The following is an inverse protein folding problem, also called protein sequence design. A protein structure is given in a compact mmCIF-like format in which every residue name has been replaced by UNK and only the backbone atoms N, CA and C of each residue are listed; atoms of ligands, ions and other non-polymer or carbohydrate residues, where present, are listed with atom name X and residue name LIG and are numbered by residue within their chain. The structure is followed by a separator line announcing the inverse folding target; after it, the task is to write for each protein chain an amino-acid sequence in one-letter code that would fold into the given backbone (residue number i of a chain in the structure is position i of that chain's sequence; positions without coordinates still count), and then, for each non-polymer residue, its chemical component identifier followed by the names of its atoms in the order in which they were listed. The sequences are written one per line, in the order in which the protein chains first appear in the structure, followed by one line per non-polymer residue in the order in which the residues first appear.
data_IF_993941523367
#
_entry.id   IF_993941523367
#
_cell.length_a   1.000
_cell.length_b   1.000
_cell.length_c   1.000
_cell.angle_alpha   90.00
_cell.angle_beta   90.00
_cell.angle_gamma   90.00
#
_symmetry.space_group_name_H-M   'P 1'
#
loop_
_entity.id
_entity.type
_entity.pdbx_description
1 polymer ?
#
# COMPACT_ATOMS: atom_id res chain seq x y z
N UNK A 1 -45.41 -51.21 2.28
CA UNK A 1 -44.91 -51.93 2.42
C UNK A 1 -43.29 -51.85 1.42
N UNK A 2 -42.40 -51.47 2.41
CA UNK A 2 -41.47 -52.18 2.30
C UNK A 2 -39.83 -52.07 1.46
N UNK A 3 -39.06 -51.24 1.33
CA UNK A 3 -38.03 -51.49 1.77
C UNK A 3 -37.12 -52.21 1.29
N UNK A 4 -36.31 -51.36 0.30
CA UNK A 4 -34.58 -52.82 0.25
C UNK A 4 -33.70 -52.00 -0.76
N UNK A 5 -32.64 -51.78 -0.46
CA UNK A 5 -31.58 -51.71 0.60
C UNK A 5 -30.07 -51.44 0.27
N UNK A 6 -29.82 -50.80 1.50
CA UNK A 6 -28.25 -50.64 1.98
C UNK A 6 -27.69 -51.88 2.29
N UNK A 7 -26.18 -52.45 1.96
CA UNK A 7 -25.34 -52.40 3.27
C UNK A 7 -24.18 -51.76 3.19
N UNK A 8 -23.43 -50.73 3.76
CA UNK A 8 -23.17 -51.04 5.25
C UNK A 8 -21.55 -51.99 4.92
N UNK A 9 -20.48 -51.38 5.71
CA UNK A 9 -19.71 -50.81 6.51
C UNK A 9 -18.82 -52.62 5.95
N UNK A 10 -17.25 -51.97 6.15
CA UNK A 10 -15.91 -52.97 6.90
C UNK A 10 -14.93 -51.48 6.96
N UNK A 11 -14.97 -51.77 7.87
CA UNK A 11 -13.66 -50.80 8.55
C UNK A 11 -12.72 -51.87 9.44
N UNK A 12 -11.53 -50.79 8.96
CA UNK A 12 -10.02 -52.13 9.77
C UNK A 12 -9.28 -50.54 10.17
N UNK A 13 -8.81 -50.26 11.26
CA UNK A 13 -7.76 -49.54 12.13
C UNK A 13 -6.59 -50.39 11.99
N UNK A 14 -5.50 -49.64 11.95
CA UNK A 14 -4.81 -49.56 13.19
C UNK A 14 -3.53 -48.56 13.06
N UNK A 15 -3.28 -48.32 14.02
CA UNK A 15 -1.87 -47.33 14.52
C UNK A 15 -0.70 -47.03 13.84
N UNK A 16 -0.63 -46.05 14.27
CA UNK A 16 0.45 -45.21 14.76
C UNK A 16 0.61 -43.74 14.85
N UNK A 17 1.02 -43.12 16.32
CA UNK A 17 0.93 -41.96 16.74
C UNK A 17 2.28 -42.10 17.99
N UNK A 18 3.62 -41.77 17.96
CA UNK A 18 3.53 -40.29 18.48
C UNK A 18 4.61 -39.28 17.91
N UNK A 19 4.11 -37.73 18.14
CA UNK A 19 5.48 -36.57 19.10
C UNK A 19 5.92 -35.89 18.37
N UNK A 20 5.39 -34.86 18.64
CA UNK A 20 5.83 -33.28 18.74
C UNK A 20 7.13 -33.48 19.61
N UNK A 21 7.80 -32.73 19.43
CA UNK A 21 9.23 -32.31 19.80
C UNK A 21 8.47 -30.71 20.10
N UNK A 22 8.28 -30.05 20.95
CA UNK A 22 9.08 -28.79 21.79
C UNK A 22 9.59 -28.95 22.97
N UNK A 23 10.96 -28.49 22.73
CA UNK A 23 11.47 -28.03 23.47
C UNK A 23 13.01 -26.94 23.43
N UNK A 24 12.63 -26.10 23.73
CA UNK A 24 13.15 -25.34 25.41
C UNK A 24 14.12 -25.24 24.99
N UNK A 25 15.25 -23.97 25.33
CA UNK A 25 16.66 -23.78 25.26
C UNK A 25 17.23 -24.16 27.08
N UNK A 26 18.08 -24.03 27.76
CA UNK A 26 18.46 -23.07 28.37
C UNK A 26 19.91 -22.97 28.10
N UNK A 27 20.42 -21.83 28.92
CA UNK A 27 22.11 -21.47 29.70
C UNK A 27 23.39 -21.11 28.49
N UNK A 28 23.93 -20.15 28.42
CA UNK A 28 24.43 -19.02 29.50
C UNK A 28 25.93 -19.35 29.43
N UNK A 29 26.40 -18.48 28.85
CA UNK A 29 28.10 -17.95 29.66
C UNK A 29 27.88 -15.94 28.82
N UNK A 30 27.52 -15.13 30.19
CA UNK A 30 28.23 -14.30 30.72
C UNK A 30 29.31 -14.02 30.84
N UNK A 31 28.86 -12.34 30.11
CA UNK A 31 29.82 -11.43 30.78
C UNK A 31 31.55 -11.42 30.95
N UNK A 32 32.55 -10.07 30.98
CA UNK A 32 31.86 -8.87 30.99
C UNK A 32 32.46 -7.85 30.25
N UNK A 33 31.87 -6.70 30.59
CA UNK A 33 32.18 -5.02 29.96
C UNK A 33 34.30 -5.41 30.63
N UNK A 34 34.76 -4.49 29.44
CA UNK A 34 35.97 -3.53 30.30
C UNK A 34 35.78 -2.40 28.81
N UNK A 35 35.34 -1.31 29.06
CA UNK A 35 36.02 0.32 29.96
C UNK A 35 37.42 0.56 29.25
N UNK A 36 37.19 1.18 27.77
CA UNK A 36 38.57 2.21 27.56
C UNK A 36 38.24 3.47 27.38
N UNK A 37 37.92 4.61 28.34
CA UNK A 37 38.30 5.30 28.30
C UNK A 37 39.16 6.16 27.33
N UNK A 38 38.10 7.69 26.73
CA UNK A 38 38.60 8.72 25.94
C UNK A 38 39.96 8.69 25.90
N UNK A 39 40.57 9.37 24.71
CA UNK A 39 41.36 10.62 25.21
C UNK A 39 40.15 11.99 23.71
N UNK A 40 39.86 12.84 25.08
CA UNK A 40 39.87 13.91 24.79
C UNK A 40 40.80 15.18 23.76
N UNK A 41 40.14 15.51 23.30
CA UNK A 41 41.10 16.30 22.39
C UNK A 41 40.28 17.54 21.47
N UNK A 42 39.50 18.50 22.48
CA UNK A 42 39.44 19.69 21.94
C UNK A 42 40.20 20.73 21.17
N UNK A 43 39.85 20.56 20.23
CA UNK A 43 40.20 21.87 19.51
C UNK A 43 38.72 23.11 18.73
N UNK A 44 38.74 23.99 19.35
CA UNK A 44 37.95 25.07 18.99
C UNK A 44 37.70 25.45 17.29
N UNK A 45 36.86 25.67 16.67
CA UNK A 45 36.91 26.26 15.28
C UNK A 45 35.17 26.31 15.41
N UNK A 46 35.05 27.58 16.25
CA UNK A 46 33.07 28.28 15.90
C UNK A 46 32.99 28.56 13.92
N UNK A 47 32.78 27.68 13.51
CA UNK A 47 31.99 28.02 11.94
C UNK A 47 30.70 26.80 12.05
N UNK A 48 29.61 27.75 12.27
CA UNK A 48 27.77 27.21 12.00
C UNK A 48 27.86 25.95 11.23
N UNK A 49 28.11 24.55 12.15
CA UNK A 49 27.23 24.04 11.15
C UNK A 49 25.63 24.01 11.95
N UNK A 50 25.06 24.43 10.27
CA UNK A 50 23.09 24.52 10.76
C UNK A 50 23.25 23.02 10.36
N UNK A 51 22.86 22.63 12.13
CA UNK A 51 22.06 21.69 12.15
C UNK A 51 20.89 21.26 11.40
N UNK A 52 21.30 20.63 10.11
CA UNK A 52 20.11 19.88 9.25
C UNK A 52 19.14 19.36 9.81
N UNK A 53 17.92 19.78 9.91
CA UNK A 53 16.98 19.16 10.64
C UNK A 53 16.36 17.72 10.47
N UNK A 54 16.59 16.78 11.94
CA UNK A 54 17.06 15.91 11.85
C UNK A 54 15.67 15.33 11.16
N UNK A 55 15.19 14.29 10.33
CA UNK A 55 13.80 14.24 9.88
C UNK A 55 12.93 13.63 10.55
N UNK A 56 11.86 15.12 11.74
CA UNK A 56 11.41 14.32 12.22
C UNK A 56 10.35 13.68 11.75
N UNK A 57 10.13 12.51 12.65
CA UNK A 57 8.98 11.24 11.90
C UNK A 57 7.99 11.61 12.78
N UNK A 58 7.00 11.73 11.63
CA UNK A 58 5.55 12.65 11.85
C UNK A 58 5.04 11.92 12.57
N UNK A 59 4.21 12.56 13.70
CA UNK A 59 3.84 11.64 14.73
C UNK A 59 2.33 11.01 14.30
N UNK A 60 2.14 9.53 14.56
CA UNK A 60 0.73 9.47 14.19
C UNK A 60 -0.67 10.21 13.74
N UNK A 61 -0.42 11.49 14.52
CA UNK A 61 -1.64 12.11 13.85
C UNK A 61 -1.67 12.93 12.87
N UNK A 62 -0.27 13.27 12.51
CA UNK A 62 0.06 14.42 11.65
C UNK A 62 0.02 12.87 10.07
N UNK A 63 0.43 11.60 10.47
CA UNK A 63 0.34 10.60 9.21
C UNK A 63 -1.03 10.25 9.15
N UNK A 64 -2.26 10.68 9.87
CA UNK A 64 -3.88 10.60 9.99
C UNK A 64 -4.01 11.27 9.18
N UNK A 65 -3.52 12.68 9.75
CA UNK A 65 -4.27 14.14 9.10
C UNK A 65 -3.78 13.75 7.07
N UNK A 66 -2.57 13.54 6.85
CA UNK A 66 -1.91 13.06 5.56
C UNK A 66 -2.37 12.28 5.20
N UNK A 67 -3.07 11.01 5.65
CA UNK A 67 -4.15 10.48 5.08
C UNK A 67 -5.67 10.53 4.46
N UNK A 68 -6.18 11.24 5.70
CA UNK A 68 -7.85 12.24 5.09
C UNK A 68 -7.39 13.27 4.26
N UNK A 69 -6.30 14.23 4.18
CA UNK A 69 -5.95 15.03 2.97
C UNK A 69 -6.00 14.42 1.76
N UNK A 70 -4.65 13.52 1.62
CA UNK A 70 -4.81 12.23 0.57
C UNK A 70 -6.23 11.96 -0.32
N UNK A 71 -7.14 11.42 1.39
CA UNK A 71 -8.22 10.79 1.02
C UNK A 71 -9.55 12.21 0.03
N UNK A 72 -9.06 13.44 0.42
CA UNK A 72 -9.99 14.50 0.20
C UNK A 72 -9.51 14.49 -1.27
N UNK A 73 -8.62 14.93 -1.69
CA UNK A 73 -7.42 15.09 -2.84
C UNK A 73 -8.17 13.73 -4.02
N UNK A 74 -7.61 12.57 -3.58
CA UNK A 74 -7.69 11.52 -4.76
C UNK A 74 -9.26 10.59 -5.01
N UNK A 75 -10.01 10.98 -3.53
CA UNK A 75 -11.16 10.10 -3.49
C UNK A 75 -12.37 10.60 -3.47
N UNK A 76 -12.27 12.53 -3.44
CA UNK A 76 -13.53 12.85 -3.32
C UNK A 76 -14.60 12.32 -4.03
N UNK A 77 -15.79 12.15 -3.30
CA UNK A 77 -17.49 11.65 -4.43
C UNK A 77 -17.26 13.03 -6.08
N UNK A 78 -16.99 12.43 -7.30
CA UNK A 78 -16.80 12.95 -8.42
C UNK A 78 -18.31 12.82 -8.79
N UNK A 79 -19.48 14.33 -8.89
CA UNK A 79 -20.45 14.50 -9.29
C UNK A 79 -20.85 14.14 -10.85
N UNK A 80 -20.94 12.84 -11.32
CA UNK A 80 -21.82 12.92 -12.29
C UNK A 80 -23.34 12.15 -12.80
N UNK A 81 -23.48 12.89 -13.71
CA UNK A 81 -25.11 12.39 -13.93
C UNK A 81 -25.05 11.29 -14.43
N UNK A 82 -26.62 11.68 -15.30
CA UNK A 82 -26.88 10.46 -16.56
C UNK A 82 -25.75 10.46 -18.18
N UNK A 83 -25.48 11.88 -18.22
CA UNK A 83 -25.73 12.65 -19.76
C UNK A 83 -24.28 12.92 -19.78
N UNK A 84 -23.04 12.96 -18.66
CA UNK A 84 -21.60 13.03 -18.75
C UNK A 84 -21.14 11.61 -17.95
N UNK A 85 -21.81 10.59 -18.12
CA UNK A 85 -20.97 9.47 -17.50
C UNK A 85 -20.40 8.96 -19.04
N UNK A 86 -19.24 8.14 -19.10
CA UNK A 86 -18.94 8.13 -20.30
C UNK A 86 -18.49 6.24 -19.89
N UNK A 87 -18.43 5.35 -20.47
CA UNK A 87 -18.29 4.35 -20.52
C UNK A 87 -16.91 4.33 -21.10
N UNK A 88 -15.78 3.50 -20.23
CA UNK A 88 -14.32 3.35 -21.10
C UNK A 88 -13.98 1.84 -20.85
N UNK A 89 -13.39 0.86 -21.56
CA UNK A 89 -13.10 -0.61 -21.60
C UNK A 89 -11.34 -0.03 -21.55
N UNK A 90 -11.48 -1.41 -19.83
CA UNK A 90 -9.83 -1.52 -19.33
C UNK A 90 -9.65 -2.66 -19.18
N UNK A 91 -8.62 -3.04 -19.15
CA UNK A 91 -7.88 -4.74 -18.89
C UNK A 91 -8.08 -4.85 -17.48
N UNK A 92 -8.76 -6.43 -17.33
CA UNK A 92 -8.73 -6.66 -16.05
C UNK A 92 -7.81 -6.29 -15.06
N UNK A 93 -6.09 -6.82 -15.84
CA UNK A 93 -5.45 -6.08 -14.61
C UNK A 93 -5.10 -4.82 -14.25
N UNK A 94 -5.39 -3.91 -15.05
CA UNK A 94 -5.40 -2.36 -14.96
C UNK A 94 -6.84 -2.08 -14.12
N UNK A 95 -8.09 -2.66 -14.00
CA UNK A 95 -8.89 -2.34 -12.87
C UNK A 95 -8.40 -2.99 -11.96
N UNK A 96 -7.95 -3.85 -11.22
CA UNK A 96 -7.55 -4.30 -9.68
C UNK A 96 -6.72 -3.41 -9.54
N UNK A 97 -5.64 -3.00 -10.40
CA UNK A 97 -4.83 -2.55 -9.74
C UNK A 97 -5.08 -1.44 -9.18
N UNK A 98 -5.90 -0.03 -9.94
CA UNK A 98 -6.76 0.83 -9.76
C UNK A 98 -7.58 0.24 -8.22
N UNK A 99 -8.86 -0.63 -8.47
CA UNK A 99 -9.27 -1.14 -7.33
C UNK A 99 -8.41 -1.43 -5.88
N UNK A 100 -7.89 -2.51 -5.95
CA UNK A 100 -6.72 -2.65 -4.90
C UNK A 100 -6.21 -1.31 -4.08
N UNK A 101 -6.05 -0.59 -4.75
CA UNK A 101 -5.19 0.96 -4.25
C UNK A 101 -6.19 1.34 -3.76
N UNK A 102 -7.51 1.79 -3.95
CA UNK A 102 -8.67 2.67 -4.12
C UNK A 102 -9.83 1.97 -2.74
N UNK A 103 -9.32 0.78 -2.43
CA UNK A 103 -10.19 -0.33 -1.56
C UNK A 103 -8.95 0.35 -0.07
N UNK A 104 -7.79 0.00 -0.52
CA UNK A 104 -6.78 0.17 0.91
C UNK A 104 -6.96 1.88 1.24
N UNK A 105 -6.72 2.56 0.41
CA UNK A 105 -6.59 3.86 1.01
C UNK A 105 -8.08 5.46 0.48
N UNK A 106 -8.87 4.24 0.20
CA UNK A 106 -10.14 5.24 -0.14
C UNK A 106 -11.28 5.46 1.45
N UNK A 107 -10.77 4.83 2.37
CA UNK A 107 -11.62 4.74 3.26
C UNK A 107 -13.21 4.42 3.21
N UNK A 108 -14.38 5.07 3.57
CA UNK A 108 -15.49 4.67 3.98
C UNK A 108 -16.37 5.04 2.35
N UNK A 109 -16.02 5.97 1.90
CA UNK A 109 -16.62 6.75 0.73
C UNK A 109 -15.97 6.50 -0.05
N UNK A 110 -14.59 5.61 -0.54
CA UNK A 110 -14.36 5.32 -1.83
C UNK A 110 -15.39 5.06 -2.81
N UNK A 111 -14.76 5.97 -4.15
CA UNK A 111 -14.85 5.70 -5.43
C UNK A 111 -13.78 4.74 -6.40
N UNK A 112 -13.74 3.71 -6.67
CA UNK A 112 -12.81 3.62 -7.84
C UNK A 112 -13.01 4.41 -8.86
N UNK A 113 -14.13 4.89 -9.35
CA UNK A 113 -14.34 5.90 -10.38
C UNK A 113 -13.84 7.30 -10.24
N UNK A 114 -13.88 8.12 -8.84
CA UNK A 114 -13.44 8.93 -8.30
C UNK A 114 -11.91 8.85 -8.37
N UNK A 115 -11.20 7.88 -7.92
CA UNK A 115 -9.73 7.60 -8.20
C UNK A 115 -9.20 7.39 -10.12
N UNK A 116 -9.58 6.65 -10.71
CA UNK A 116 -9.76 6.67 -12.30
C UNK A 116 -9.89 8.82 -12.62
N UNK A 117 -10.74 8.98 -12.44
CA UNK A 117 -10.57 10.33 -12.65
C UNK A 117 -9.84 11.01 -12.43
N UNK A 118 -9.19 11.13 -11.45
CA UNK A 118 -8.18 12.23 -10.65
C UNK A 118 -7.21 11.25 -11.63
N UNK A 119 -6.37 10.18 -11.39
CA UNK A 119 -5.25 9.83 -12.55
C UNK A 119 -5.39 10.12 -13.77
N UNK A 120 -6.46 10.27 -14.77
CA UNK A 120 -6.90 10.60 -15.86
C UNK A 120 -6.41 12.21 -15.90
N UNK A 121 -7.11 12.80 -15.23
CA UNK A 121 -6.80 14.68 -15.22
C UNK A 121 -5.44 14.86 -14.85
N UNK A 122 -4.92 14.02 -13.87
CA UNK A 122 -3.24 14.17 -13.87
C UNK A 122 -2.23 14.17 -14.64
N UNK A 123 -2.82 12.84 -15.25
CA UNK A 123 -2.30 12.37 -16.95
C UNK A 123 -2.15 13.36 -18.11
N UNK A 124 -3.83 14.35 -18.19
CA UNK A 124 -4.29 14.93 -19.31
C UNK A 124 -3.28 16.20 -18.60
N UNK A 125 -3.45 16.79 -17.77
CA UNK A 125 -2.58 18.06 -17.25
C UNK A 125 -1.10 17.73 -17.12
N UNK A 126 -0.63 16.86 -17.08
CA UNK A 126 0.76 16.57 -17.19
C UNK A 126 1.38 16.53 -18.70
N UNK A 127 0.26 16.10 -19.30
CA UNK A 127 0.83 15.99 -20.67
C UNK A 127 -0.27 17.09 -22.06
N UNK A 128 -0.46 18.12 -21.11
CA UNK A 128 -1.19 18.95 -22.07
C UNK A 128 -0.22 20.09 -23.02
N UNK A 129 0.54 20.11 -22.56
CA UNK A 129 1.72 20.85 -23.69
C UNK A 129 2.18 19.78 -25.22
N UNK A 130 2.31 18.57 -24.80
CA UNK A 130 2.71 17.18 -25.58
C UNK A 130 1.77 16.90 -26.79
N UNK A 131 0.14 16.78 -25.60
CA UNK A 131 -0.81 16.83 -26.78
C UNK A 131 -1.34 17.88 -27.52
N UNK A 132 -1.01 19.16 -27.05
CA UNK A 132 -1.01 20.31 -27.85
C UNK A 132 -0.01 20.89 -29.06
N UNK A 133 1.11 20.35 -28.88
CA UNK A 133 1.89 20.09 -30.02
C UNK A 133 1.65 19.28 -31.40
N UNK A 134 1.56 17.79 -30.75
CA UNK A 134 0.97 16.84 -31.72
C UNK A 134 -0.83 17.49 -32.49
N UNK A 135 -1.27 17.87 -31.92
CA UNK A 135 -2.85 18.49 -32.53
C UNK A 135 -2.25 19.62 -33.45
N UNK A 136 -1.46 20.37 -33.29
CA UNK A 136 -0.91 21.56 -33.98
C UNK A 136 0.04 20.30 -35.19
N UNK A 137 0.44 20.30 -35.30
CA UNK A 137 1.03 18.73 -36.19
C UNK A 137 0.17 18.57 -37.51
N UNK A 138 -0.96 17.53 -36.83
CA UNK A 138 -2.03 16.91 -37.06
C UNK A 138 -3.01 18.00 -38.09
N UNK A 139 -3.58 19.34 -37.44
CA UNK A 139 -4.29 19.77 -38.10
C UNK A 139 -3.79 20.89 -39.34
N UNK A 140 -2.65 21.23 -39.35
CA UNK A 140 -1.43 21.47 -40.37
C UNK A 140 -1.52 20.22 -41.91
N UNK A 141 -1.83 19.51 -41.42
CA UNK A 141 -2.17 18.18 -42.44
C UNK A 141 -3.24 17.83 -43.38
N UNK A 142 -4.49 18.19 -42.87
CA UNK A 142 -5.78 18.29 -42.96
C UNK A 142 -5.86 19.86 -43.87
#
# INVERSE_FOLDING_TARGET
MATSKNPAVQSSEMTDAPKNPQMSNPSKIENPMENSIFPETQQSGEIGAVTQPKPSRPNAKQRKLDLEDYRTAFFAPIKLGKDNKHQVAISNDTFERVDKIARIFGGSGYSVSSFVEHIINEHLDGNADNYGSWFAIISKSF
#
